data_IF_330500443676
#
_entry.id   IF_330500443676
#
_cell.length_a   1.000
_cell.length_b   1.000
_cell.length_c   1.000
_cell.angle_alpha   90.00
_cell.angle_beta   90.00
_cell.angle_gamma   90.00
#
_symmetry.space_group_name_H-M   'P 1'
#
loop_
_entity.id
_entity.type
_entity.pdbx_description
1 polymer ?
#
# COMPACT_ATOMS: atom_id res chain seq x y z
N UNK A 1 -23.21 -14.20 10.70
CA UNK A 1 -22.81 -14.88 9.46
C UNK A 1 -21.56 -14.76 9.19
N UNK A 2 -20.91 -15.39 8.03
CA UNK A 2 -19.21 -14.20 8.03
C UNK A 2 -19.45 -13.00 7.43
N UNK A 3 -20.39 -12.47 6.20
CA UNK A 3 -20.86 -11.30 5.68
C UNK A 3 -21.08 -10.45 5.96
N UNK A 4 -22.11 -10.92 7.76
CA UNK A 4 -22.26 -9.37 8.38
C UNK A 4 -21.12 -8.99 9.58
N UNK A 5 -20.37 -9.89 9.37
CA UNK A 5 -19.29 -10.02 10.47
C UNK A 5 -17.91 -8.91 9.46
N UNK A 6 -17.89 -8.97 8.69
CA UNK A 6 -17.04 -8.21 7.33
C UNK A 6 -17.68 -7.07 7.41
N UNK A 7 -19.22 -6.71 7.03
CA UNK A 7 -19.67 -5.60 6.94
C UNK A 7 -19.78 -4.47 8.18
N UNK A 8 -19.85 -5.24 9.14
CA UNK A 8 -19.55 -4.63 10.53
C UNK A 8 -18.01 -4.07 10.64
N UNK A 9 -17.34 -5.19 10.45
CA UNK A 9 -15.99 -4.48 10.71
C UNK A 9 -15.25 -3.69 9.81
N UNK A 10 -15.50 -3.38 8.47
CA UNK A 10 -15.67 -2.42 7.30
C UNK A 10 -16.11 -1.38 7.02
N UNK A 11 -17.41 -1.23 7.42
CA UNK A 11 -18.57 -0.29 7.71
C UNK A 11 -19.07 0.72 9.27
N UNK A 12 -19.07 -0.05 10.04
CA UNK A 12 -19.72 0.47 11.39
C UNK A 12 -18.30 0.59 12.63
N UNK A 13 -17.61 -0.53 12.73
CA UNK A 13 -16.63 -0.30 13.47
C UNK A 13 -15.49 0.60 13.55
N UNK A 14 -15.36 1.53 14.06
CA UNK A 14 -14.13 2.89 14.25
C UNK A 14 -13.05 1.71 14.75
N UNK A 15 -11.70 2.23 14.45
CA UNK A 15 -10.34 1.85 14.74
C UNK A 15 -9.60 2.65 15.01
N UNK A 16 -9.08 2.80 16.14
CA UNK A 16 -8.19 3.48 16.67
C UNK A 16 -6.90 3.86 15.35
N UNK A 17 -5.91 2.50 15.04
CA UNK A 17 -5.86 2.94 13.59
C UNK A 17 -5.61 3.71 12.75
N UNK A 18 -6.77 4.10 12.56
CA UNK A 18 -7.51 5.18 11.13
C UNK A 18 -7.93 6.22 12.58
N UNK A 19 -7.64 6.42 13.33
CA UNK A 19 -7.83 7.96 14.33
C UNK A 19 -9.26 7.50 14.46
N UNK A 20 -10.40 6.35 14.66
CA UNK A 20 -11.15 6.99 14.98
C UNK A 20 -12.81 6.05 13.64
N UNK A 21 -11.61 6.44 12.78
CA UNK A 21 -12.25 6.18 11.35
C UNK A 21 -12.64 4.76 11.38
N UNK A 22 -13.72 4.10 10.54
CA UNK A 22 -14.43 2.89 9.93
C UNK A 22 -13.12 2.39 8.64
N UNK A 23 -12.98 1.28 8.18
CA UNK A 23 -12.12 1.29 7.24
C UNK A 23 -12.23 1.53 5.90
N UNK A 24 -14.29 2.22 5.42
CA UNK A 24 -14.47 2.25 4.55
C UNK A 24 -14.52 3.75 4.60
N UNK A 25 -14.80 4.79 5.45
CA UNK A 25 -14.31 5.80 5.34
C UNK A 25 -12.78 6.61 5.00
N UNK A 26 -11.97 5.55 5.72
CA UNK A 26 -10.45 5.59 5.22
C UNK A 26 -9.70 5.81 3.79
N UNK A 27 -11.11 5.11 3.37
CA UNK A 27 -10.47 4.73 1.30
C UNK A 27 -11.48 5.03 1.14
N UNK A 28 -12.43 6.19 1.48
CA UNK A 28 -13.06 7.20 0.30
C UNK A 28 -12.63 8.52 0.90
N UNK A 29 -11.66 8.44 2.13
CA UNK A 29 -10.91 9.67 2.05
C UNK A 29 -9.51 9.62 0.98
N UNK A 30 -9.09 8.44 0.89
CA UNK A 30 -7.73 8.21 -0.23
C UNK A 30 -8.23 8.17 -1.73
N UNK A 31 -10.00 7.95 -2.19
CA UNK A 31 -10.22 7.69 -3.21
C UNK A 31 -9.52 8.72 -4.02
N UNK A 32 -9.39 9.91 -3.71
CA UNK A 32 -8.91 11.11 -4.62
C UNK A 32 -7.31 11.17 -5.37
N UNK A 33 -6.84 10.16 -3.89
CA UNK A 33 -5.06 10.40 -4.19
C UNK A 33 -4.41 8.56 -4.76
N UNK A 34 -5.71 7.60 -4.76
CA UNK A 34 -5.40 6.53 -4.89
C UNK A 34 -5.56 6.29 -6.63
N UNK A 35 -4.62 5.60 -7.29
CA UNK A 35 -4.44 6.13 -8.59
C UNK A 35 -5.46 4.78 -9.25
N UNK A 36 -5.81 4.73 -10.09
CA UNK A 36 -6.60 3.42 -10.72
C UNK A 36 -5.57 2.95 -11.53
N UNK A 37 -5.93 1.50 -11.35
CA UNK A 37 -4.87 0.69 -11.73
C UNK A 37 -4.35 1.01 -13.27
N UNK A 38 -5.25 0.93 -14.10
CA UNK A 38 -4.73 1.57 -15.71
C UNK A 38 -3.69 2.72 -15.33
N UNK A 39 -3.60 3.71 -14.69
CA UNK A 39 -3.05 4.86 -14.48
C UNK A 39 -1.49 4.04 -13.71
N UNK A 40 -1.39 3.22 -12.86
CA UNK A 40 -0.74 2.24 -12.16
C UNK A 40 0.30 1.70 -13.14
N UNK A 41 -0.31 0.92 -13.95
CA UNK A 41 0.30 0.21 -15.28
C UNK A 41 1.22 1.42 -16.32
N UNK A 42 0.00 2.14 -16.63
CA UNK A 42 0.74 2.84 -17.53
C UNK A 42 2.19 3.70 -17.37
N UNK A 43 2.58 4.10 -15.67
CA UNK A 43 3.64 4.18 -15.22
C UNK A 43 4.68 3.71 -14.89
N UNK A 44 3.79 2.36 -14.39
CA UNK A 44 4.93 1.26 -14.24
C UNK A 44 6.39 1.20 -15.06
N UNK A 45 7.37 0.81 -14.85
CA UNK A 45 8.71 0.56 -15.57
C UNK A 45 9.34 -0.11 -15.00
N UNK A 46 9.73 -1.63 -15.54
CA UNK A 46 9.85 -3.09 -15.39
C UNK A 46 11.77 -2.29 -14.62
N UNK A 47 12.40 -1.78 -15.75
CA UNK A 47 13.98 -1.28 -15.82
C UNK A 47 14.09 -0.17 -14.55
N UNK A 48 12.98 0.32 -13.64
CA UNK A 48 13.15 1.12 -12.39
C UNK A 48 12.96 0.67 -11.35
N UNK A 49 13.01 -1.09 -11.61
CA UNK A 49 12.45 -1.87 -10.30
C UNK A 49 13.97 -1.97 -9.41
N UNK A 50 13.65 -2.20 -8.44
CA UNK A 50 15.09 -2.36 -7.42
C UNK A 50 15.62 -4.04 -7.45
N UNK A 51 16.54 -4.32 -8.27
CA UNK A 51 17.08 -5.73 -8.20
C UNK A 51 17.58 -5.90 -6.26
N UNK A 52 16.31 -6.86 -6.34
CA UNK A 52 16.89 -8.00 -4.43
C UNK A 52 17.24 -8.63 -4.83
N UNK A 53 18.64 -8.44 -3.96
CA UNK A 53 19.76 -10.23 -3.30
C UNK A 53 18.65 -10.51 -2.10
N UNK A 54 18.91 -11.79 -2.66
CA UNK A 54 18.47 -13.02 -2.09
C UNK A 54 19.23 -12.52 -0.61
N UNK A 55 20.76 -12.78 -0.69
CA UNK A 55 21.69 -12.20 0.84
C UNK A 55 20.86 -10.80 1.55
N UNK A 56 20.15 -10.79 2.50
CA UNK A 56 19.31 -9.84 2.57
C UNK A 56 20.78 -8.90 3.38
N UNK A 57 21.64 -8.90 4.21
CA UNK A 57 22.57 -8.65 4.32
C UNK A 57 23.22 -7.57 3.57
N UNK A 58 23.31 -8.31 2.27
CA UNK A 58 24.33 -7.07 0.86
C UNK A 58 22.90 -6.73 0.89
N UNK A 59 21.38 -7.08 0.28
CA UNK A 59 20.22 -5.98 0.14
C UNK A 59 20.12 -4.74 1.11
N UNK A 60 20.53 -5.11 1.92
CA UNK A 60 20.22 -3.93 3.06
C UNK A 60 21.95 -2.83 2.95
N UNK A 61 22.78 -3.14 2.10
CA UNK A 61 24.37 -2.56 2.04
C UNK A 61 23.68 -1.90 0.73
N UNK A 62 23.19 -2.36 -0.40
CA UNK A 62 22.94 -2.08 -1.56
C UNK A 62 21.87 -1.45 -1.19
N UNK A 63 21.00 -1.30 -0.47
CA UNK A 63 19.80 0.10 -0.81
C UNK A 63 20.29 1.22 0.43
N UNK A 64 21.29 1.26 0.75
CA UNK A 64 21.82 2.54 1.16
C UNK A 64 22.92 2.94 -0.04
N UNK A 65 23.51 2.54 -0.50
CA UNK A 65 24.19 3.11 -1.57
C UNK A 65 23.36 3.69 -2.92
N UNK A 66 22.43 4.69 -2.61
CA UNK A 66 21.16 5.03 -4.32
C UNK A 66 22.42 5.36 -5.15
N UNK A 67 21.46 4.85 -6.38
CA UNK A 67 22.10 5.21 -7.46
C UNK A 67 22.40 6.51 -7.39
N UNK A 68 23.77 7.22 -7.60
CA UNK A 68 23.38 8.60 -8.12
C UNK A 68 22.55 8.34 -9.67
N UNK A 69 22.30 9.83 -9.50
CA UNK A 69 21.48 10.00 -11.03
C UNK A 69 22.07 9.66 -11.75
#
# INVERSE_FOLDING_TARGET
MLSEWQHYYNWERPHSSLKGLTPIEKVTELSDQTPLSEEVYQHYRIWKERFQEQNYKLDLQLRKLKPSL
#
